data_IF_562278050450
#
_entry.id   IF_562278050450
#
_cell.length_a   1.000
_cell.length_b   1.000
_cell.length_c   1.000
_cell.angle_alpha   90.00
_cell.angle_beta   90.00
_cell.angle_gamma   90.00
#
_symmetry.space_group_name_H-M   'P 1'
#
loop_
_entity.id
_entity.type
_entity.pdbx_description
1 polymer ?
#
# COMPACT_ATOMS: atom_id res chain seq x y z
N UNK A 1 -22.29 -8.33 -0.83
CA UNK A 1 -21.67 -7.99 -0.03
C UNK A 1 -20.26 -8.34 -0.15
N UNK A 2 -20.03 -10.64 -0.45
CA UNK A 2 -19.01 -10.95 -1.15
C UNK A 2 -17.89 -9.84 -2.40
N UNK A 3 -19.22 -9.41 -3.33
CA UNK A 3 -18.34 -9.05 -4.30
C UNK A 3 -17.91 -7.65 -3.80
N UNK A 4 -18.50 -7.13 -3.33
CA UNK A 4 -17.83 -5.48 -3.10
C UNK A 4 -16.66 -5.64 -1.76
N UNK A 5 -16.60 -6.68 -1.16
CA UNK A 5 -15.44 -7.69 -0.66
C UNK A 5 -13.97 -6.99 -1.44
N UNK A 6 -14.22 -7.85 -2.42
CA UNK A 6 -13.46 -8.66 -3.17
C UNK A 6 -12.90 -7.77 -4.57
N UNK A 7 -13.77 -6.41 -4.59
CA UNK A 7 -13.22 -5.65 -5.39
C UNK A 7 -12.28 -4.61 -4.44
N UNK A 8 -13.30 -4.04 -3.12
CA UNK A 8 -11.91 -3.85 -2.12
C UNK A 8 -10.16 -4.27 -2.24
N UNK A 9 -10.88 -5.50 -1.73
CA UNK A 9 -9.50 -6.34 -1.72
C UNK A 9 -8.44 -6.24 -3.23
N UNK A 10 -8.97 -6.31 -4.31
CA UNK A 10 -8.41 -5.87 -5.40
C UNK A 10 -8.04 -5.10 -5.27
N UNK A 11 -8.47 -3.79 -5.60
CA UNK A 11 -7.99 -2.60 -5.24
C UNK A 11 -7.21 -2.34 -4.36
N UNK A 12 -7.33 -2.49 -3.18
CA UNK A 12 -6.00 -2.59 -1.97
C UNK A 12 -4.74 -3.16 -2.73
N UNK A 13 -4.55 -4.60 -3.62
CA UNK A 13 -3.69 -5.08 -3.77
C UNK A 13 -3.15 -4.21 -5.04
N UNK A 14 -4.30 -3.99 -5.84
CA UNK A 14 -3.55 -2.77 -7.13
C UNK A 14 -2.94 -1.74 -6.55
N UNK A 15 -3.45 -1.31 -5.30
CA UNK A 15 -2.66 -0.18 -4.77
C UNK A 15 -1.28 -0.41 -4.44
N UNK A 16 -1.10 -1.38 -3.41
CA UNK A 16 -0.17 -1.99 -3.07
C UNK A 16 0.97 -2.55 -3.94
N UNK A 17 0.62 -3.27 -5.00
CA UNK A 17 1.33 -3.87 -5.76
C UNK A 17 1.90 -2.06 -6.37
N UNK A 18 1.27 -1.12 -7.06
CA UNK A 18 1.91 0.38 -7.21
C UNK A 18 2.88 0.60 -6.26
N UNK A 19 2.75 0.63 -5.13
CA UNK A 19 3.26 0.97 -4.16
C UNK A 19 4.69 0.35 -3.87
N UNK A 20 4.76 -1.18 -3.86
CA UNK A 20 5.89 -1.74 -4.09
C UNK A 20 6.33 -1.84 -4.95
N UNK A 21 6.13 -1.38 -6.45
CA UNK A 21 6.63 -1.34 -7.35
C UNK A 21 7.01 -0.06 -7.57
N UNK A 22 6.50 1.11 -7.31
CA UNK A 22 6.82 2.26 -7.36
C UNK A 22 7.91 2.61 -6.74
N UNK A 23 8.31 1.85 -5.44
CA UNK A 23 9.35 1.74 -4.19
C UNK A 23 10.28 0.57 -4.86
N UNK A 24 10.23 -0.01 -5.81
CA UNK A 24 11.60 -0.99 -6.58
C UNK A 24 11.76 -0.28 -7.91
N UNK A 25 11.38 0.45 -8.76
CA UNK A 25 11.54 1.31 -9.33
C UNK A 25 12.08 2.77 -9.02
N UNK A 26 12.20 3.41 -7.63
CA UNK A 26 13.00 3.83 -6.86
C UNK A 26 14.05 3.30 -6.17
N UNK A 27 14.37 2.26 -5.92
CA UNK A 27 15.24 1.84 -5.33
C UNK A 27 16.40 0.88 -6.50
N UNK A 28 15.79 0.89 -7.73
CA UNK A 28 16.55 0.67 -9.32
C UNK A 28 17.32 1.62 -10.25
N UNK A 29 16.69 2.91 -9.52
CA UNK A 29 17.47 4.25 -9.58
C UNK A 29 18.82 4.05 -9.01
N UNK A 30 20.09 4.81 -9.58
CA UNK A 30 21.24 4.63 -9.33
C UNK A 30 21.48 5.92 -8.05
N UNK A 31 21.83 4.97 -6.95
CA UNK A 31 21.86 5.89 -5.55
C UNK A 31 23.01 6.99 -5.92
N UNK A 32 23.66 7.31 -6.83
CA UNK A 32 24.46 8.36 -7.37
C UNK A 32 23.53 9.37 -8.03
N UNK A 33 22.23 9.00 -8.95
CA UNK A 33 21.32 9.97 -9.25
C UNK A 33 20.41 10.60 -8.27
N UNK A 34 20.03 10.05 -7.01
CA UNK A 34 19.38 10.36 -6.00
C UNK A 34 20.21 10.99 -4.57
N UNK A 35 21.53 11.32 -4.71
CA UNK A 35 22.49 11.70 -4.81
C UNK A 35 22.33 13.52 -4.91
N UNK A 36 22.76 13.47 -6.45
CA UNK A 36 22.61 14.57 -7.19
C UNK A 36 20.80 15.47 -7.23
N UNK A 37 19.98 14.47 -6.71
CA UNK A 37 18.52 15.19 -6.28
C UNK A 37 18.62 16.34 -5.70
N UNK A 38 19.34 15.86 -4.53
CA UNK A 38 19.31 17.12 -3.20
C UNK A 38 19.52 18.44 -3.70
N UNK A 39 20.82 18.74 -4.40
CA UNK A 39 20.93 19.84 -4.83
C UNK A 39 20.11 19.94 -5.84
N UNK A 40 19.17 19.46 -6.52
CA UNK A 40 18.57 19.66 -7.34
C UNK A 40 16.85 20.36 -7.23
N UNK A 41 16.61 19.71 -5.43
CA UNK A 41 15.34 20.06 -4.85
C UNK A 41 15.56 21.69 -4.39
N UNK A 42 16.78 21.93 -3.88
CA UNK A 42 17.40 23.45 -3.67
C UNK A 42 17.37 24.06 -4.67
N UNK A 43 17.34 23.63 -6.05
CA UNK A 43 17.57 24.80 -7.58
C UNK A 43 16.04 25.00 -7.93
N UNK A 44 15.01 23.66 -7.95
CA UNK A 44 13.88 23.42 -7.49
C UNK A 44 12.84 24.89 -7.97
N UNK A 45 13.30 25.71 -6.62
CA UNK A 45 12.26 26.70 -6.45
C UNK A 45 12.44 27.67 -7.82
N UNK A 46 13.91 27.99 -8.44
CA UNK A 46 13.92 28.98 -10.03
C UNK A 46 13.29 28.20 -10.62
N UNK A 47 13.03 26.72 -10.96
CA UNK A 47 12.38 26.21 -11.78
C UNK A 47 10.99 26.11 -12.32
N UNK A 48 10.30 26.27 -10.85
CA UNK A 48 8.55 25.60 -10.54
C UNK A 48 8.32 27.60 -10.08
N UNK A 49 7.61 27.49 -11.41
CA UNK A 49 6.99 29.30 -11.57
C UNK A 49 5.77 28.55 -10.37
N UNK A 50 4.91 27.64 -10.08
CA UNK A 50 4.19 27.73 -8.38
C UNK A 50 4.60 26.96 -7.35
N UNK A 51 5.84 26.77 -7.14
CA UNK A 51 6.82 26.86 -5.83
C UNK A 51 6.14 27.76 -4.49
N UNK A 52 5.75 28.73 -4.94
CA UNK A 52 4.90 29.20 -3.73
C UNK A 52 3.43 29.13 -3.59
N UNK A 53 2.50 28.34 -4.80
CA UNK A 53 1.59 27.97 -4.40
C UNK A 53 1.52 26.85 -3.78
N UNK A 54 2.06 25.97 -3.57
CA UNK A 54 2.47 24.46 -3.05
C UNK A 54 3.29 24.86 -1.81
N UNK A 55 3.69 25.74 -1.73
CA UNK A 55 4.00 26.56 -0.21
C UNK A 55 3.37 26.79 0.77
N UNK A 56 1.88 27.11 0.24
CA UNK A 56 0.93 28.15 0.67
C UNK A 56 0.10 26.86 1.28
N UNK A 57 0.01 25.68 0.74
CA UNK A 57 -1.20 24.56 0.90
C UNK A 57 0.10 23.30 1.56
N UNK A 58 1.42 23.54 1.33
CA UNK A 58 2.05 21.94 2.20
C UNK A 58 3.11 23.29 2.34
N UNK A 59 2.89 24.00 3.39
CA UNK A 59 4.60 24.41 4.72
C UNK A 59 5.18 23.29 4.65
N UNK A 60 6.62 23.33 4.26
CA UNK A 60 7.55 22.45 4.79
C UNK A 60 8.00 21.24 3.97
N UNK A 61 7.18 21.20 2.36
CA UNK A 61 7.16 20.48 1.89
C UNK A 61 8.78 20.14 1.22
N UNK A 62 9.04 21.06 1.16
CA UNK A 62 10.90 20.89 0.57
C UNK A 62 11.45 19.76 1.59
N UNK A 63 11.44 20.01 2.84
CA UNK A 63 12.33 19.37 4.29
C UNK A 63 11.72 17.84 4.03
N UNK A 64 9.92 17.71 4.21
CA UNK A 64 9.74 16.13 3.87
C UNK A 64 10.16 15.49 2.79
N UNK A 65 10.52 16.64 1.40
CA UNK A 65 11.03 15.84 0.30
C UNK A 65 12.53 15.64 0.68
N UNK A 66 13.27 16.31 0.93
CA UNK A 66 14.26 15.85 1.84
C UNK A 66 14.99 15.04 3.19
N UNK A 67 14.16 14.66 3.88
CA UNK A 67 13.65 14.08 4.34
C UNK A 67 13.28 12.36 4.15
N UNK A 68 12.59 12.67 3.14
CA UNK A 68 12.37 11.20 1.91
C UNK A 68 13.54 10.71 1.54
N UNK A 69 14.40 11.77 0.88
CA UNK A 69 15.64 11.68 0.07
C UNK A 69 16.40 10.72 1.11
N UNK A 70 17.05 11.46 2.48
CA UNK A 70 17.62 10.80 3.22
C UNK A 70 17.15 9.49 4.19
N UNK A 71 15.93 9.26 3.63
CA UNK A 71 16.14 7.90 4.01
C UNK A 71 15.54 6.93 3.11
N UNK A 72 15.49 7.81 2.10
CA UNK A 72 15.53 6.05 1.11
C UNK A 72 17.39 6.29 0.75
N UNK A 73 18.74 7.22 1.17
CA UNK A 73 19.31 6.75 1.09
C UNK A 73 19.77 5.92 1.86
N UNK A 74 19.50 6.13 3.13
CA UNK A 74 20.03 5.38 4.18
C UNK A 74 19.28 3.95 3.84
N UNK A 75 18.35 4.06 3.88
CA UNK A 75 17.55 2.28 3.58
C UNK A 75 18.39 1.81 2.44
N UNK A 76 18.61 2.65 0.94
CA UNK A 76 19.43 2.51 -0.04
C UNK A 76 20.84 1.37 0.61
N UNK A 77 21.77 2.55 1.09
CA UNK A 77 23.01 2.33 1.79
C UNK A 77 22.93 1.20 2.82
N UNK A 78 21.39 0.81 3.69
CA UNK A 78 21.78 0.13 4.86
C UNK A 78 21.25 -1.58 3.40
N UNK A 79 20.24 -1.52 2.66
CA UNK A 79 20.00 -2.64 1.98
C UNK A 79 21.22 -3.31 1.04
N UNK A 80 21.87 -2.12 0.83
CA UNK A 80 22.74 -2.58 -0.39
C UNK A 80 21.97 -3.83 -1.96
N UNK A 81 22.94 -4.58 -2.75
CA UNK A 81 22.62 -4.90 -3.49
C UNK A 81 21.12 -5.54 -3.37
N UNK A 82 20.85 -6.28 -2.02
CA UNK A 82 19.63 -6.85 -1.56
C UNK A 82 18.24 -6.07 -1.81
N UNK A 83 18.21 -5.01 -2.31
CA UNK A 83 16.96 -3.91 -2.59
C UNK A 83 16.09 -4.85 -3.44
N UNK A 84 16.47 -6.13 -4.29
CA UNK A 84 15.27 -6.41 -4.91
C UNK A 84 14.40 -7.68 -4.05
N UNK A 85 15.45 -8.40 -3.45
CA UNK A 85 14.55 -9.37 -2.34
C UNK A 85 14.24 -8.86 -1.32
N UNK A 86 14.43 -8.22 -0.76
CA UNK A 86 13.29 -7.05 0.15
C UNK A 86 12.11 -6.41 -0.28
N UNK A 87 12.11 -6.56 -1.24
CA UNK A 87 11.19 -5.45 -2.18
C UNK A 87 10.28 -7.05 -2.77
N UNK A 88 10.66 -7.68 -3.22
CA UNK A 88 9.83 -9.58 -3.60
C UNK A 88 9.15 -9.99 -2.61
N UNK A 89 10.09 -10.01 -0.73
CA UNK A 89 9.60 -10.69 0.61
C UNK A 89 8.26 -9.40 1.23
N UNK A 90 8.54 -8.17 1.10
CA UNK A 90 7.62 -7.34 1.71
C UNK A 90 6.81 -7.00 0.03
N UNK A 91 6.52 -7.19 -0.58
CA UNK A 91 5.08 -7.16 -1.38
C UNK A 91 4.38 -8.68 -1.43
N UNK A 92 5.23 -9.74 -1.13
CA UNK A 92 4.88 -11.43 -1.04
C UNK A 92 3.95 -10.84 0.18
N UNK A 93 4.20 -10.86 1.21
CA UNK A 93 3.79 -10.74 2.90
C UNK A 93 2.33 -9.52 3.09
N UNK A 94 2.75 -8.78 2.25
CA UNK A 94 1.72 -7.57 1.51
C UNK A 94 0.40 -8.19 1.02
N UNK A 95 0.77 -8.77 0.33
CA UNK A 95 -0.60 -9.51 -0.45
C UNK A 95 -0.58 -11.17 -0.03
N UNK A 96 0.15 -11.76 0.32
CA UNK A 96 -0.91 -12.61 1.55
C UNK A 96 -1.47 -12.18 2.62
N UNK A 97 -0.98 -11.25 3.26
CA UNK A 97 -2.07 -10.17 4.45
C UNK A 97 -3.12 -10.19 3.96
N UNK A 98 -3.36 -9.05 2.50
CA UNK A 98 -4.57 -8.51 2.16
C UNK A 98 -5.38 -9.84 1.63
N UNK A 99 -5.30 -10.66 1.32
CA UNK A 99 -5.34 -12.14 0.92
C UNK A 99 -5.90 -12.97 2.03
N UNK A 100 -5.39 -13.19 2.89
CA UNK A 100 -5.19 -13.68 3.76
C UNK A 100 -6.56 -13.08 4.70
N UNK A 101 -6.75 -11.70 4.92
CA UNK A 101 -7.55 -10.88 5.50
C UNK A 101 -9.18 -11.22 4.39
N UNK A 102 -9.15 -10.80 3.53
CA UNK A 102 -10.28 -10.75 2.60
C UNK A 102 -10.81 -12.57 2.47
N UNK A 103 -9.86 -14.00 2.79
CA UNK A 103 -10.48 -15.26 2.96
C UNK A 103 -11.16 -15.25 4.46
N UNK A 104 -10.35 -14.79 5.68
CA UNK A 104 -11.01 -14.63 6.55
C UNK A 104 -12.70 -14.05 7.13
N UNK A 105 -12.68 -12.71 6.28
CA UNK A 105 -13.85 -12.26 6.01
C UNK A 105 -15.09 -13.09 5.37
N UNK A 106 -14.09 -13.33 4.23
CA UNK A 106 -15.18 -14.27 3.22
C UNK A 106 -15.77 -15.92 3.77
N UNK A 107 -14.80 -16.58 4.58
CA UNK A 107 -15.42 -17.47 5.80
C UNK A 107 -16.23 -16.70 6.59
N UNK A 108 -16.04 -15.99 7.24
CA UNK A 108 -17.23 -15.01 8.62
C UNK A 108 -18.20 -15.00 7.72
N UNK A 109 -18.46 -14.07 7.37
CA UNK A 109 -19.68 -14.23 6.43
C UNK A 109 -20.34 -15.22 5.73
N UNK A 110 -19.93 -16.40 5.70
CA UNK A 110 -20.34 -17.84 5.39
C UNK A 110 -20.79 -18.05 6.09
N UNK A 111 -20.11 -18.50 7.32
CA UNK A 111 -20.88 -18.97 9.01
C UNK A 111 -21.48 -18.13 9.14
N UNK A 112 -21.84 -17.10 8.83
CA UNK A 112 -22.92 -16.36 9.67
C UNK A 112 -24.46 -16.52 8.59
N UNK A 113 -24.16 -16.20 7.66
CA UNK A 113 -24.93 -16.53 6.82
C UNK A 113 -25.91 -17.93 6.51
N UNK A 114 -24.75 -19.05 6.81
CA UNK A 114 -25.28 -20.52 7.43
C UNK A 114 -25.62 -20.74 8.58
N UNK A 115 -25.58 -20.26 9.24
CA UNK A 115 -26.24 -20.07 11.17
C UNK A 115 -27.50 -19.38 10.48
N UNK A 116 -27.95 -18.35 9.92
CA UNK A 116 -29.27 -17.52 9.58
C UNK A 116 -29.83 -18.77 8.90
N UNK A 117 -29.79 -19.36 7.81
CA UNK A 117 -30.53 -20.23 7.14
C UNK A 117 -30.62 -21.20 7.70
N UNK A 118 -29.98 -22.12 9.23
CA UNK A 118 -30.15 -23.06 9.71
C UNK A 118 -31.67 -22.67 10.97
N UNK A 119 -31.68 -21.45 11.04
CA UNK A 119 -32.38 -20.82 12.36
C UNK A 119 -33.87 -20.50 11.27
N UNK A 120 -34.02 -20.30 10.48
CA UNK A 120 -35.08 -19.76 9.63
C UNK A 120 -35.36 -21.35 9.17
N UNK A 121 -34.99 -22.27 9.09
CA UNK A 121 -35.31 -23.73 8.65
C UNK A 121 -35.75 -24.25 9.86
N UNK A 122 -35.03 -24.55 11.12
CA UNK A 122 -35.46 -25.07 12.00
C UNK A 122 -36.86 -24.45 13.06
N UNK A 123 -36.64 -22.88 12.33
CA UNK A 123 -38.67 -22.77 13.01
C UNK A 123 -39.36 -23.25 12.43
N UNK A 124 -39.07 -23.64 10.67
CA UNK A 124 -39.82 -23.89 10.06
C UNK A 124 -40.46 -25.60 9.99
N UNK A 125 -40.37 -26.10 11.24
CA UNK A 125 -41.17 -27.56 11.48
C UNK A 125 -42.31 -27.36 12.15
N UNK A 126 -43.36 -27.29 11.93
CA UNK A 126 -44.87 -27.07 13.04
C UNK A 126 -44.39 -28.46 13.06
N UNK A 127 -44.58 -28.43 14.56
CA UNK A 127 -44.60 -29.92 15.79
C UNK A 127 -45.76 -29.73 15.57
N UNK A 128 -46.34 -30.95 14.43
CA UNK A 128 -47.50 -31.77 14.77
C UNK A 128 -47.49 -32.24 16.15
N UNK A 129 -47.95 -31.70 17.23
CA UNK A 129 -48.46 -32.71 18.19
C UNK A 129 -50.02 -31.51 18.65
#
# INVERSE_FOLDING_TARGET
>A
MLIALWIITALSCLLWSLGAWGLHTLLSLDASRIADLKPLIDQLPERLPYAAFIDAWIPGWREMLKFGVDLMQNVLGWIGGAATPVVWTVWALGMLMLLGLAAVATWGIRSLSRQARQLATGSAVPGNR
#
